data_IF_239475848605
#
_entry.id   IF_239475848605
#
_cell.length_a   1.000
_cell.length_b   1.000
_cell.length_c   1.000
_cell.angle_alpha   90.00
_cell.angle_beta   90.00
_cell.angle_gamma   90.00
#
_symmetry.space_group_name_H-M   'P 1'
#
loop_
_entity.id
_entity.type
_entity.pdbx_description
1 polymer ?
#
# COMPACT_ATOMS: atom_id res chain seq x y z
N UNK A 1 1.10 -16.95 16.87
CA UNK A 1 0.68 -16.97 15.86
C UNK A 1 0.93 -15.51 15.57
N UNK A 2 2.03 -14.96 14.60
CA UNK A 2 2.53 -13.70 13.76
C UNK A 2 1.03 -12.77 13.54
N UNK A 3 1.32 -11.70 14.19
CA UNK A 3 -0.05 -10.85 14.00
C UNK A 3 -0.72 -10.07 12.31
N UNK A 4 -1.77 -10.60 12.06
CA UNK A 4 -2.06 -9.97 10.86
C UNK A 4 -3.07 -9.35 11.83
N UNK A 5 -2.56 -7.17 11.82
CA UNK A 5 -3.38 -6.42 11.77
C UNK A 5 -3.86 -5.78 10.05
N UNK A 6 -4.90 -6.96 9.58
CA UNK A 6 -5.94 -6.69 8.27
C UNK A 6 -6.98 -6.32 9.57
N UNK A 7 -7.15 -4.78 9.28
CA UNK A 7 -8.57 -4.52 9.84
C UNK A 7 -9.18 -3.26 9.82
N UNK A 8 -9.29 -2.28 9.10
CA UNK A 8 -9.68 -0.80 9.50
C UNK A 8 -10.78 -0.38 8.07
N UNK A 9 -11.74 -1.66 7.47
CA UNK A 9 -12.40 -1.26 6.59
C UNK A 9 -13.31 -1.85 6.87
N UNK A 10 -14.30 -1.26 7.99
CA UNK A 10 -15.72 -2.18 8.51
C UNK A 10 -16.41 -0.57 8.13
N UNK A 11 -16.98 -0.51 7.13
CA UNK A 11 -18.68 0.23 7.66
C UNK A 11 -19.04 1.22 6.70
N UNK A 12 -18.25 1.63 5.49
CA UNK A 12 -18.64 2.65 4.41
C UNK A 12 -19.08 1.27 2.97
N UNK A 13 -19.86 1.89 2.29
CA UNK A 13 -20.15 1.36 0.99
C UNK A 13 -19.03 1.67 0.11
N UNK A 14 -17.96 0.51 0.36
CA UNK A 14 -16.71 1.08 -0.70
C UNK A 14 -16.74 2.00 -2.36
N UNK A 15 -16.23 2.41 -1.89
CA UNK A 15 -15.93 3.06 -3.63
C UNK A 15 -14.72 1.83 -4.26
N UNK A 16 -15.11 1.70 -5.56
CA UNK A 16 -13.91 0.85 -6.19
C UNK A 16 -12.74 1.27 -5.76
N UNK A 17 -12.04 0.27 -5.38
CA UNK A 17 -10.48 0.39 -4.99
C UNK A 17 -9.90 1.08 -6.27
N UNK A 18 -9.16 2.28 -5.94
CA UNK A 18 -8.09 2.84 -7.41
C UNK A 18 -6.97 2.35 -6.69
N UNK A 19 -6.33 1.88 -7.76
CA UNK A 19 -4.90 1.44 -7.44
C UNK A 19 -4.13 2.26 -7.13
N UNK A 20 -2.59 2.55 -6.39
CA UNK A 20 -1.48 3.28 -6.33
C UNK A 20 -1.35 3.84 -7.55
N UNK A 21 -1.16 2.97 -8.86
CA UNK A 21 -0.29 3.49 -9.83
C UNK A 21 -1.68 4.37 -10.80
N UNK A 22 -2.55 4.06 -10.74
CA UNK A 22 -3.78 4.68 -11.24
C UNK A 22 -4.60 6.06 -10.77
N UNK A 23 -3.99 5.94 -9.60
CA UNK A 23 -4.00 7.48 -8.62
C UNK A 23 -2.83 8.42 -9.08
N UNK A 24 -1.86 7.68 -9.46
CA UNK A 24 -0.83 8.75 -9.79
C UNK A 24 -0.52 8.92 -10.84
N UNK A 25 -1.00 8.24 -11.97
CA UNK A 25 -0.86 8.27 -13.56
C UNK A 25 0.15 7.91 -13.93
N UNK A 26 0.78 6.45 -13.05
CA UNK A 26 1.75 5.40 -13.50
C UNK A 26 1.52 4.51 -13.96
N UNK A 27 2.45 3.85 -15.28
CA UNK A 27 2.25 2.83 -15.83
C UNK A 27 2.90 1.30 -15.32
N UNK A 28 3.83 2.02 -14.69
CA UNK A 28 4.65 0.58 -13.62
C UNK A 28 3.62 0.50 -12.39
N UNK A 29 4.07 -0.71 -11.45
CA UNK A 29 3.72 -0.97 -10.30
C UNK A 29 3.85 -0.32 -9.09
N UNK A 30 3.62 0.90 -8.57
CA UNK A 30 3.84 1.50 -7.47
C UNK A 30 3.81 0.92 -6.38
N UNK A 31 2.65 0.43 -5.86
CA UNK A 31 2.65 -0.32 -4.55
C UNK A 31 3.73 -1.41 -4.60
N UNK A 32 4.06 -2.43 -5.85
CA UNK A 32 5.29 -3.06 -5.70
C UNK A 32 6.98 -2.27 -5.01
N UNK A 33 6.92 -1.20 -5.94
CA UNK A 33 8.18 -0.68 -5.68
C UNK A 33 8.58 -0.29 -4.41
N UNK A 34 6.93 0.44 -3.75
CA UNK A 34 6.61 0.99 -2.71
C UNK A 34 7.48 -0.29 -1.54
N UNK A 35 7.01 -1.67 -1.67
CA UNK A 35 7.10 -2.52 -1.07
C UNK A 35 9.13 -3.05 -1.00
N UNK A 36 9.24 -2.65 -2.29
CA UNK A 36 10.79 -3.10 -2.46
C UNK A 36 11.66 -2.00 -1.75
N UNK A 37 11.47 -0.63 -2.15
CA UNK A 37 12.01 0.37 -1.31
C UNK A 37 11.71 0.30 0.38
N UNK A 38 10.88 -0.49 0.99
CA UNK A 38 10.73 -0.12 2.57
C UNK A 38 11.35 -1.35 2.55
N UNK A 39 11.58 -2.41 2.13
CA UNK A 39 12.37 -3.67 2.99
C UNK A 39 13.77 -3.10 2.56
N UNK A 40 14.34 -2.27 1.76
CA UNK A 40 15.57 -2.03 1.41
C UNK A 40 16.29 -0.86 2.10
N UNK A 41 15.48 -0.13 2.74
CA UNK A 41 15.83 1.16 3.54
C UNK A 41 16.10 0.46 5.07
N UNK A 42 17.23 0.88 5.62
CA UNK A 42 16.77 0.43 7.60
C UNK A 42 16.37 1.20 8.04
N UNK A 43 16.20 2.41 7.97
CA UNK A 43 15.56 3.32 8.11
C UNK A 43 13.99 3.21 8.07
N UNK A 44 13.29 3.06 9.29
CA UNK A 44 11.90 2.82 9.58
C UNK A 44 10.95 4.34 9.13
N UNK A 45 11.52 5.30 8.48
CA UNK A 45 10.95 6.48 7.58
C UNK A 45 10.16 6.16 6.57
N UNK A 46 9.30 7.33 6.97
CA UNK A 46 7.54 7.36 5.97
C UNK A 46 8.60 7.34 4.70
N UNK A 47 8.25 6.28 3.93
CA UNK A 47 8.06 5.65 2.37
C UNK A 47 6.73 5.57 1.55
#
# INVERSE_FOLDING_TARGET
MPGGKAGKDHGKAKAKAVSRSARAGLQFPVGRIHRHLKSRTTSHGRV
#
